data_IF_009555628202
#
_entry.id   IF_009555628202
#
_cell.length_a   1.000
_cell.length_b   1.000
_cell.length_c   1.000
_cell.angle_alpha   90.00
_cell.angle_beta   90.00
_cell.angle_gamma   90.00
#
_symmetry.space_group_name_H-M   'P 1'
#
loop_
_entity.id
_entity.type
_entity.pdbx_description
1 polymer ?
#
# COMPACT_ATOMS: atom_id res chain seq x y z
N UNK A 1 10.23 -14.96 10.73
CA UNK A 1 9.36 -14.10 9.56
C UNK A 1 9.83 -13.21 9.25
N UNK A 2 10.03 -13.14 7.88
CA UNK A 2 10.58 -12.28 6.43
C UNK A 2 9.10 -11.18 6.61
N UNK A 3 9.20 -9.87 6.58
CA UNK A 3 8.67 -8.90 6.31
C UNK A 3 9.03 -8.10 4.89
N UNK A 4 8.05 -7.94 3.92
CA UNK A 4 8.38 -7.55 2.98
C UNK A 4 7.42 -6.10 2.74
N UNK A 5 8.38 -4.82 2.79
CA UNK A 5 7.71 -3.64 2.08
C UNK A 5 7.34 -3.47 0.88
N UNK A 6 6.03 -2.89 1.11
CA UNK A 6 5.77 -2.71 -0.46
C UNK A 6 5.17 -1.66 -0.76
N UNK A 7 5.01 -0.95 -2.05
CA UNK A 7 4.46 0.39 -1.94
C UNK A 7 3.09 -0.04 -3.05
N UNK A 8 1.97 0.66 -2.79
CA UNK A 8 0.70 0.38 -3.64
C UNK A 8 1.08 0.75 -5.35
N UNK A 9 0.60 -0.33 -6.19
CA UNK A 9 1.01 0.03 -8.05
C UNK A 9 2.48 -0.18 -8.01
N UNK A 10 3.18 -0.19 -7.05
CA UNK A 10 5.00 -0.81 -7.28
C UNK A 10 4.58 -2.22 -7.33
N UNK A 11 5.24 -2.59 -8.09
CA UNK A 11 5.92 -4.27 -8.46
C UNK A 11 6.72 -4.77 -7.83
N UNK A 12 6.87 -6.09 -7.44
CA UNK A 12 7.84 -6.80 -6.30
C UNK A 12 7.91 -8.16 -6.47
N UNK A 13 8.79 -8.68 -6.03
CA UNK A 13 9.08 -10.10 -6.13
C UNK A 13 8.87 -11.07 -4.94
N UNK A 14 7.86 -12.11 -4.91
CA UNK A 14 8.26 -12.99 -3.93
C UNK A 14 8.91 -14.23 -4.49
N UNK A 15 9.76 -14.47 -3.27
CA UNK A 15 10.26 -16.09 -3.04
C UNK A 15 9.58 -17.12 -4.03
N UNK A 16 9.86 -18.29 -4.19
CA UNK A 16 9.59 -19.61 -4.38
C UNK A 16 8.45 -19.97 -3.35
N UNK A 17 7.22 -19.63 -3.52
CA UNK A 17 6.29 -20.05 -2.18
C UNK A 17 4.97 -21.23 -2.97
N UNK A 18 5.61 -21.96 -4.06
CA UNK A 18 5.17 -23.40 -4.61
C UNK A 18 3.70 -22.81 -5.47
N UNK A 19 3.43 -23.88 -6.18
CA UNK A 19 2.31 -23.64 -7.59
C UNK A 19 1.04 -23.27 -7.03
N UNK A 20 0.93 -24.43 -5.96
CA UNK A 20 -0.50 -24.44 -5.28
C UNK A 20 -0.91 -22.45 -4.31
N UNK A 21 0.29 -22.16 -4.24
CA UNK A 21 -0.05 -20.69 -3.36
C UNK A 21 -0.74 -19.93 -4.42
N UNK A 22 -0.21 -19.91 -5.45
CA UNK A 22 -0.44 -18.28 -6.56
C UNK A 22 -1.60 -18.58 -6.83
N UNK A 23 -2.50 -19.81 -7.32
CA UNK A 23 -4.20 -19.19 -7.69
C UNK A 23 -4.78 -18.61 -6.15
N UNK A 24 -4.11 -19.11 -4.39
CA UNK A 24 -4.73 -18.63 -3.77
C UNK A 24 -4.54 -17.36 -3.62
N UNK A 25 -3.37 -16.65 -3.62
CA UNK A 25 -2.92 -15.19 -3.79
C UNK A 25 -3.71 -14.44 -4.72
N UNK A 26 -4.11 -15.28 -6.07
CA UNK A 26 -4.79 -14.28 -7.32
C UNK A 26 -6.24 -14.19 -6.33
N UNK A 27 -6.34 -15.23 -6.00
CA UNK A 27 -8.38 -14.85 -5.48
C UNK A 27 -8.49 -14.23 -4.40
N UNK A 28 -7.49 -13.81 -3.65
CA UNK A 28 -6.85 -12.62 -2.72
C UNK A 28 -6.86 -11.40 -3.12
N UNK A 29 -7.04 -11.10 -4.32
CA UNK A 29 -6.78 -10.32 -5.30
C UNK A 29 -5.54 -9.40 -5.76
N UNK A 30 -4.46 -9.93 -5.06
CA UNK A 30 -3.18 -9.52 -5.44
C UNK A 30 -2.72 -9.95 -7.23
N UNK A 31 -2.10 -8.95 -7.26
CA UNK A 31 -2.31 -8.49 -8.83
C UNK A 31 -0.65 -9.37 -9.17
N UNK A 32 -0.88 -9.56 -10.55
CA UNK A 32 0.78 -10.29 -11.38
C UNK A 32 0.74 -10.06 -12.49
N UNK A 33 1.96 -9.27 -13.19
CA UNK A 33 1.74 -9.03 -14.00
C UNK A 33 2.84 -9.78 -14.89
N UNK A 34 2.56 -10.33 -15.80
CA UNK A 34 2.77 -12.00 -16.73
C UNK A 34 4.18 -11.19 -17.55
N UNK A 35 4.50 -10.00 -18.33
CA UNK A 35 5.38 -9.60 -18.63
C UNK A 35 6.89 -9.70 -18.20
N UNK A 36 6.56 -8.53 -16.13
CA UNK A 36 7.61 -8.35 -15.78
C UNK A 36 8.05 -9.71 -15.08
N UNK A 37 7.22 -10.43 -14.73
CA UNK A 37 6.87 -11.41 -14.21
C UNK A 37 6.59 -11.04 -12.50
N UNK A 38 6.13 -10.19 -11.86
CA UNK A 38 6.19 -9.65 -10.46
C UNK A 38 4.85 -9.23 -10.15
N UNK A 39 4.36 -9.17 -8.95
CA UNK A 39 3.15 -9.03 -7.93
C UNK A 39 3.30 -7.28 -7.97
N UNK A 40 1.75 -6.98 -7.84
CA UNK A 40 1.67 -5.52 -7.29
C UNK A 40 0.34 -5.36 -6.47
N UNK A 41 0.10 -4.78 -5.84
CA UNK A 41 -1.22 -4.17 -4.78
C UNK A 41 -1.92 -3.39 -5.44
N UNK A 42 -3.10 -3.31 -6.11
CA UNK A 42 -4.08 -2.01 -6.31
C UNK A 42 -5.66 -2.35 -4.93
N UNK A 43 -6.05 -1.35 -5.12
CA UNK A 43 -7.20 -0.94 -4.33
C UNK A 43 -8.35 -1.89 -4.55
N UNK A 44 -7.89 -2.90 -5.28
CA UNK A 44 -9.17 -4.87 -4.85
C UNK A 44 -8.16 -5.76 -4.01
N UNK A 45 -7.02 -5.40 -3.50
CA UNK A 45 -6.26 -6.29 -2.71
C UNK A 45 -7.00 -6.97 -1.66
N UNK A 46 -7.17 -7.28 -0.75
CA UNK A 46 -7.16 -7.75 0.18
C UNK A 46 -6.02 -8.33 0.90
N UNK A 47 -5.17 -7.40 1.62
CA UNK A 47 -4.08 -7.36 2.10
C UNK A 47 -4.22 -8.82 3.57
N UNK A 48 -5.08 -8.27 4.46
CA UNK A 48 -5.64 -9.42 5.14
C UNK A 48 -5.35 -11.08 4.71
N UNK A 49 -6.09 -10.81 3.99
CA UNK A 49 -6.22 -12.79 2.80
C UNK A 49 -5.18 -12.95 2.53
N UNK A 50 -4.22 -11.85 1.60
CA UNK A 50 -3.27 -12.29 1.10
C UNK A 50 -1.78 -12.34 2.29
N UNK A 51 -1.94 -11.59 3.64
CA UNK A 51 -1.03 -12.26 4.99
C UNK A 51 -1.24 -13.65 5.06
N UNK A 52 -2.47 -13.81 5.37
CA UNK A 52 -3.17 -14.82 6.30
C UNK A 52 -2.50 -16.66 5.03
N UNK A 53 -2.42 -16.29 3.49
CA UNK A 53 -2.34 -17.41 2.65
C UNK A 53 -0.44 -17.22 3.14
N UNK A 54 0.38 -16.09 2.87
CA UNK A 54 1.74 -15.66 2.59
C UNK A 54 2.50 -16.28 4.28
N UNK A 55 1.95 -16.73 5.85
CA UNK A 55 2.16 -16.35 6.61
C UNK A 55 2.03 -18.05 7.13
N UNK A 56 1.95 -18.66 6.51
CA UNK A 56 2.22 -20.23 6.31
C UNK A 56 3.72 -20.49 5.62
N UNK A 57 4.17 -19.81 4.77
CA UNK A 57 5.41 -19.39 4.11
C UNK A 57 6.39 -18.64 4.89
N UNK A 58 6.40 -18.55 5.97
CA UNK A 58 6.63 -16.77 7.19
C UNK A 58 6.91 -15.80 6.44
N UNK A 59 6.37 -15.41 5.43
CA UNK A 59 5.99 -13.77 4.41
C UNK A 59 5.28 -13.25 5.41
N UNK A 60 5.47 -12.03 5.58
CA UNK A 60 4.27 -10.99 5.81
C UNK A 60 4.87 -9.54 4.67
N UNK A 61 3.65 -9.19 4.08
CA UNK A 61 3.75 -7.63 3.48
C UNK A 61 3.52 -6.84 4.15
N UNK A 62 3.66 -5.56 4.31
CA UNK A 62 3.15 -4.70 5.12
C UNK A 62 3.38 -2.90 4.08
N UNK A 63 2.15 -2.60 3.61
CA UNK A 63 2.53 -1.28 2.59
C UNK A 63 2.93 -0.31 3.33
N UNK A 64 3.98 -0.03 2.57
CA UNK A 64 4.29 1.53 2.74
C UNK A 64 3.02 2.13 2.52
N UNK A 65 2.61 2.93 3.24
CA UNK A 65 1.90 4.19 3.05
C UNK A 65 2.41 5.76 2.82
N UNK A 66 2.76 6.12 2.55
CA UNK A 66 2.97 8.05 2.20
C UNK A 66 1.72 8.66 2.57
N UNK A 67 2.52 10.07 2.98
CA UNK A 67 1.94 11.12 3.32
C UNK A 67 1.03 11.78 2.01
N UNK A 68 -0.16 11.90 2.08
CA UNK A 68 -0.98 12.26 1.01
C UNK A 68 -0.59 14.07 0.46
N UNK A 69 0.10 14.82 1.55
CA UNK A 69 0.39 16.09 1.64
C UNK A 69 1.93 16.36 1.10
N UNK A 70 2.56 15.90 2.23
CA UNK A 70 4.21 15.93 1.56
C UNK A 70 5.03 14.37 0.97
N UNK A 71 4.57 13.49 0.55
CA UNK A 71 5.16 12.55 0.54
C UNK A 71 5.43 11.45 1.54
N UNK A 72 5.86 12.30 2.49
CA UNK A 72 6.74 10.76 3.43
C UNK A 72 6.05 9.59 3.96
N UNK A 73 6.93 8.81 4.06
CA UNK A 73 6.48 7.53 4.77
C UNK A 73 5.77 7.50 6.09
N UNK A 74 4.45 6.72 6.42
CA UNK A 74 3.66 7.15 7.23
C UNK A 74 3.82 5.77 8.19
N UNK A 75 4.40 5.74 9.13
CA UNK A 75 3.88 5.06 10.33
C UNK A 75 2.83 4.52 11.12
N UNK A 76 1.93 3.45 10.81
CA UNK A 76 0.62 3.54 10.68
C UNK A 76 0.19 2.83 12.39
N UNK A 77 1.63 2.07 13.10
CA UNK A 77 1.30 2.15 14.23
C UNK A 77 1.79 3.14 15.32
N UNK A 78 1.95 4.50 14.93
CA UNK A 78 1.88 5.86 15.56
C UNK A 78 1.22 6.65 14.87
N UNK A 79 -0.52 5.88 14.33
CA UNK A 79 -1.08 6.74 13.82
C UNK A 79 -1.93 7.06 14.93
N UNK A 80 -2.80 8.45 14.85
CA UNK A 80 -3.54 8.54 16.09
C UNK A 80 -4.94 7.85 15.63
N UNK A 81 -4.61 7.99 14.55
CA UNK A 81 -6.17 7.05 14.25
C UNK A 81 -6.14 5.31 13.96
N UNK A 82 -5.29 4.79 14.75
CA UNK A 82 -5.29 3.51 13.82
C UNK A 82 -6.16 3.05 14.49
N UNK A 83 -7.01 2.92 15.40
CA UNK A 83 -8.58 1.97 16.24
C UNK A 83 -9.56 2.50 14.96
N UNK A 84 -9.28 3.10 14.07
CA UNK A 84 -10.57 3.65 13.10
C UNK A 84 -10.19 3.66 11.70
N UNK A 85 -9.25 3.18 11.70
CA UNK A 85 -7.99 3.43 10.32
C UNK A 85 -8.64 1.91 9.62
N UNK A 86 -9.43 2.36 8.36
CA UNK A 86 -9.81 1.10 7.43
C UNK A 86 -8.47 0.97 6.56
N UNK A 87 -8.23 -0.32 7.00
CA UNK A 87 -6.42 -0.63 6.52
C UNK A 87 -6.41 -1.08 5.14
N UNK A 88 -7.48 -0.53 4.19
CA UNK A 88 -7.71 -0.91 2.72
C UNK A 88 -7.41 0.46 2.09
N UNK A 89 -7.30 1.59 3.02
CA UNK A 89 -6.75 2.52 2.57
C UNK A 89 -4.94 2.78 2.14
N UNK A 90 -4.36 3.71 0.77
CA UNK A 90 -3.56 3.49 0.98
C UNK A 90 -2.65 5.08 1.09
N UNK A 91 -3.50 5.75 1.18
CA UNK A 91 -2.94 7.44 1.36
C UNK A 91 -3.06 7.49 2.81
N UNK A 92 -2.36 8.29 3.48
CA UNK A 92 -2.44 9.03 4.90
C UNK A 92 -1.95 10.74 5.24
N UNK A 93 -2.49 10.85 5.68
CA UNK A 93 -1.95 12.26 6.23
C UNK A 93 -1.23 12.19 7.55
N UNK A 94 0.33 12.33 7.52
CA UNK A 94 1.02 12.69 8.34
C UNK A 94 0.66 13.55 9.70
N UNK A 95 1.33 13.20 10.87
CA UNK A 95 0.63 13.71 12.10
C UNK A 95 1.05 15.72 11.75
N UNK A 96 2.54 15.78 11.05
CA UNK A 96 3.15 17.31 11.54
C UNK A 96 2.30 17.93 9.91
N UNK A 97 1.50 16.92 9.18
CA UNK A 97 1.06 18.25 7.89
C UNK A 97 -0.33 18.12 8.58
N UNK A 98 -1.07 16.88 9.07
CA UNK A 98 -2.40 17.30 9.91
C UNK A 98 -2.36 17.89 11.07
N UNK A 99 -1.30 18.42 11.67
CA UNK A 99 -1.27 19.40 12.62
C UNK A 99 -0.88 21.10 11.86
N UNK A 100 -0.45 21.05 10.75
CA UNK A 100 -0.50 22.44 9.94
C UNK A 100 -1.98 23.43 9.99
N UNK A 101 -1.58 24.74 10.45
CA UNK A 101 -3.13 25.51 10.70
C UNK A 101 -3.38 25.76 8.81
N UNK A 102 -3.10 25.36 8.09
CA UNK A 102 -3.17 24.90 6.55
C UNK A 102 -3.69 23.84 6.06
N UNK A 103 -3.44 22.99 6.87
CA UNK A 103 -3.79 21.07 6.30
C UNK A 103 -4.75 21.37 5.17
N UNK A 104 -5.44 21.94 5.23
CA UNK A 104 -7.06 21.68 4.04
C UNK A 104 -5.95 22.06 2.58
N UNK A 105 -5.72 23.53 2.57
CA UNK A 105 -5.12 23.90 1.95
C UNK A 105 -3.74 23.29 1.15
N UNK A 106 -3.15 22.80 1.66
CA UNK A 106 -1.88 21.79 1.57
C UNK A 106 -2.38 20.67 1.16
N UNK A 107 -3.55 20.12 1.39
CA UNK A 107 -3.78 18.81 0.64
C UNK A 107 -4.65 19.34 -0.61
N UNK A 108 -5.12 20.15 -0.54
CA UNK A 108 -5.75 21.13 -2.05
C UNK A 108 -4.70 20.92 -3.17
N UNK A 109 -3.68 21.61 -2.58
CA UNK A 109 -2.50 21.79 -3.62
C UNK A 109 -1.94 20.66 -3.67
N UNK A 110 -1.57 19.38 -2.96
CA UNK A 110 -1.06 18.31 -3.69
C UNK A 110 -1.56 17.85 -4.31
N UNK A 111 -3.15 17.58 -4.20
CA UNK A 111 -4.24 17.14 -4.86
C UNK A 111 -4.23 17.18 -6.55
N UNK A 112 -3.89 18.71 -6.54
CA UNK A 112 -4.18 19.49 -7.61
C UNK A 112 -2.66 18.89 -8.40
N UNK A 113 -1.53 19.02 -7.55
CA UNK A 113 -0.36 18.65 -8.50
C UNK A 113 -0.72 17.11 -8.86
N UNK A 114 -0.86 16.45 -7.54
CA UNK A 114 -1.11 14.54 -8.47
C UNK A 114 -1.99 14.18 -9.42
N UNK A 115 -2.84 15.18 -9.82
CA UNK A 115 -3.83 15.23 -10.97
C UNK A 115 -3.18 15.46 -12.04
N UNK A 116 -2.74 16.82 -12.11
CA UNK A 116 -1.86 17.11 -12.98
C UNK A 116 -1.14 16.70 -13.71
N UNK A 117 -0.18 15.56 -12.96
CA UNK A 117 0.65 14.74 -13.26
C UNK A 117 0.38 13.46 -13.82
N UNK A 118 -0.98 12.91 -14.01
CA UNK A 118 -1.44 11.37 -14.16
C UNK A 118 -2.51 12.26 -15.23
N UNK A 119 -2.45 13.81 -15.30
CA UNK A 119 -3.17 13.97 -17.16
C UNK A 119 -1.94 14.07 -18.20
N UNK A 120 -1.08 13.99 -17.61
CA UNK A 120 0.37 13.87 -18.65
C UNK A 120 1.20 12.93 -19.06
N UNK A 121 0.41 11.79 -18.30
CA UNK A 121 1.16 10.33 -19.00
C UNK A 121 0.25 9.34 -19.60
#
# INVERSE_FOLDING_TARGET
MRTLNVEPNEKFKLPFIGKGVFPLLMSAGLKYDRKTKAFFIDSGTDLNAVNGILSSRGIKLVIRRTCAICGTPVKCEKCDFLSSCDQKQFFCICKSCLNSEHVFLNYLESQKRSLLSKVMK
#
